data_IF_518268294565
#
_entry.id   IF_518268294565
#
_cell.length_a   1.000
_cell.length_b   1.000
_cell.length_c   1.000
_cell.angle_alpha   90.00
_cell.angle_beta   90.00
_cell.angle_gamma   90.00
#
_symmetry.space_group_name_H-M   'P 1'
#
loop_
_entity.id
_entity.type
_entity.pdbx_description
1 polymer ?
#
# COMPACT_ATOMS: atom_id res chain seq x y z
N UNK A 1 0.98 -5.19 15.22
CA UNK A 1 1.15 -4.05 14.93
C UNK A 1 3.01 -4.54 14.13
N UNK A 2 3.62 -5.33 12.79
CA UNK A 2 4.45 -5.03 12.41
C UNK A 2 5.01 -3.97 11.79
N UNK A 3 6.44 -3.56 12.02
CA UNK A 3 6.96 -2.19 11.22
C UNK A 3 7.41 -2.57 9.87
N UNK A 4 6.59 -1.56 8.82
CA UNK A 4 6.25 -2.31 7.28
C UNK A 4 6.91 -0.69 6.74
N UNK A 5 7.60 -0.66 5.37
CA UNK A 5 8.00 0.17 4.86
C UNK A 5 7.01 0.51 3.43
N UNK A 6 6.34 1.72 3.66
CA UNK A 6 5.09 2.08 2.61
C UNK A 6 5.47 2.78 1.76
N UNK A 7 5.49 2.91 0.23
CA UNK A 7 5.27 3.71 -0.76
C UNK A 7 3.98 4.31 -1.30
N UNK A 8 3.67 5.54 -1.35
CA UNK A 8 2.30 6.20 -1.66
C UNK A 8 2.40 6.51 -2.73
N UNK A 9 1.51 7.03 -3.34
CA UNK A 9 1.40 7.48 -4.82
C UNK A 9 2.09 8.55 -5.58
N UNK A 10 2.72 9.39 -4.68
CA UNK A 10 3.88 10.34 -4.66
C UNK A 10 5.36 9.66 -4.69
N UNK A 11 5.33 8.66 -4.35
CA UNK A 11 6.64 7.59 -4.55
C UNK A 11 7.84 7.89 -3.49
N UNK A 12 6.71 8.74 -2.00
CA UNK A 12 7.63 8.76 -0.73
C UNK A 12 7.41 7.70 -0.09
N UNK A 13 8.26 6.95 0.58
CA UNK A 13 8.77 6.00 1.30
C UNK A 13 8.67 6.07 2.74
N UNK A 14 7.83 5.73 3.90
CA UNK A 14 7.58 5.94 5.38
C UNK A 14 7.43 4.49 5.98
N UNK A 15 8.03 4.64 6.81
CA UNK A 15 7.43 3.23 8.01
C UNK A 15 6.24 3.50 8.66
N UNK A 16 5.63 2.77 9.09
CA UNK A 16 4.21 2.52 9.62
C UNK A 16 4.61 1.50 9.87
N UNK A 17 3.44 1.62 11.43
CA UNK A 17 3.52 0.03 12.22
C UNK A 17 2.08 -0.28 11.39
N UNK A 18 1.74 -1.06 11.46
CA UNK A 18 0.71 -1.94 10.38
C UNK A 18 0.47 -3.27 10.73
N UNK A 19 -0.92 -3.96 10.94
CA UNK A 19 -0.67 -5.75 10.59
C UNK A 19 -1.41 -5.85 9.45
N UNK A 20 -1.76 -4.92 8.83
CA UNK A 20 -2.65 -4.99 7.17
C UNK A 20 -2.68 -3.73 6.49
N UNK A 21 -2.74 -3.76 4.92
CA UNK A 21 -2.87 -2.59 4.15
C UNK A 21 -3.85 -1.86 4.10
N UNK A 22 -5.13 -2.49 4.45
CA UNK A 22 -6.13 -1.51 5.15
C UNK A 22 -5.87 -0.69 6.04
N UNK A 23 -4.96 -0.86 7.23
CA UNK A 23 -4.84 0.08 8.25
C UNK A 23 -4.21 0.53 8.17
N UNK A 24 -3.20 0.45 7.04
CA UNK A 24 -1.71 1.34 6.59
C UNK A 24 -2.79 2.86 5.30
N UNK A 25 -3.75 2.35 4.53
CA UNK A 25 -4.41 2.95 4.29
C UNK A 25 -5.61 4.22 4.60
N UNK A 26 -6.17 3.60 6.26
CA UNK A 26 -7.09 4.06 6.80
C UNK A 26 -6.00 5.44 7.61
N UNK A 27 -4.99 5.07 8.35
CA UNK A 27 -4.03 6.27 8.66
C UNK A 27 -3.70 7.04 7.44
N UNK A 28 -2.92 6.71 6.77
CA UNK A 28 -2.46 7.76 5.80
C UNK A 28 -3.77 8.44 5.15
N UNK A 29 -4.64 7.76 5.06
CA UNK A 29 -5.97 8.76 4.25
C UNK A 29 -5.85 8.26 2.73
N UNK A 30 -5.38 7.07 2.56
CA UNK A 30 -5.35 6.53 1.16
C UNK A 30 -6.99 6.02 0.50
N UNK A 31 -7.19 6.68 -0.91
CA UNK A 31 -8.06 6.15 -1.27
C UNK A 31 -8.07 4.07 -1.90
N UNK A 32 -8.81 3.74 -1.38
CA UNK A 32 -8.32 2.09 -1.91
C UNK A 32 -9.26 1.76 -3.02
N UNK A 33 -10.26 2.38 -3.51
CA UNK A 33 -11.32 1.78 -4.72
C UNK A 33 -10.58 1.52 -5.86
N UNK A 34 -9.32 2.20 -6.17
CA UNK A 34 -8.47 1.90 -7.51
C UNK A 34 -7.30 1.84 -7.50
N UNK A 35 -6.78 1.96 -6.69
CA UNK A 35 -5.69 1.44 -5.69
C UNK A 35 -5.03 -0.27 -5.78
N UNK A 36 -3.93 -0.32 -7.14
CA UNK A 36 -3.60 -1.62 -6.83
C UNK A 36 -2.14 -1.80 -5.61
N UNK A 37 -2.05 -2.66 -5.17
CA UNK A 37 -1.40 -2.79 -3.76
C UNK A 37 -0.39 -4.05 -4.25
N UNK A 38 0.76 -3.67 -3.89
CA UNK A 38 1.58 -4.85 -3.93
C UNK A 38 2.48 -5.09 -2.81
N UNK A 39 3.36 -6.25 -2.39
CA UNK A 39 3.60 -6.16 -0.76
C UNK A 39 4.95 -7.42 -1.43
N UNK A 40 6.05 -6.42 -1.19
CA UNK A 40 7.26 -7.25 -1.70
C UNK A 40 7.41 -7.30 -3.29
N UNK A 41 7.06 -6.98 -3.60
CA UNK A 41 6.76 -6.89 -5.17
C UNK A 41 5.90 -7.97 -6.05
N UNK A 42 5.43 -8.40 -4.80
CA UNK A 42 3.91 -9.93 -5.17
C UNK A 42 2.92 -8.67 -4.95
N UNK A 43 1.82 -9.64 -5.63
CA UNK A 43 0.44 -8.40 -5.74
C UNK A 43 -0.11 -9.14 -4.41
N UNK A 44 -0.48 -7.75 -3.55
CA UNK A 44 -1.12 -8.02 -2.33
C UNK A 44 -2.90 -7.64 -2.07
N UNK A 45 -3.47 -7.77 -0.99
CA UNK A 45 -4.79 -7.30 -1.12
C UNK A 45 -5.03 -6.06 0.51
N UNK A 46 -5.99 -5.86 0.67
CA UNK A 46 -6.15 -4.89 1.80
C UNK A 46 -6.23 -5.42 3.04
N UNK A 47 -6.71 -7.33 2.97
CA UNK A 47 -6.36 -7.96 4.09
C UNK A 47 -5.41 -8.98 4.23
N UNK A 48 -4.10 -8.51 3.60
CA UNK A 48 -3.21 -9.43 3.64
C UNK A 48 -2.28 -9.06 4.89
N UNK A 49 -1.61 -9.83 5.50
CA UNK A 49 -1.08 -10.02 6.63
C UNK A 49 0.32 -9.77 6.59
N UNK A 50 0.29 -8.55 7.59
CA UNK A 50 2.32 -7.52 7.16
C UNK A 50 2.92 -8.15 8.34
N UNK A 51 4.40 -9.00 7.79
CA UNK A 51 5.45 -8.48 8.79
C UNK A 51 6.54 -7.85 8.47
N UNK A 52 6.80 -7.91 9.76
CA UNK A 52 8.24 -6.88 9.71
C UNK A 52 9.18 -6.68 9.05
N UNK A 53 9.52 -5.30 8.26
CA UNK A 53 10.45 -4.93 7.42
C UNK A 53 9.64 -5.37 5.95
N UNK A 54 8.64 -6.07 5.69
CA UNK A 54 7.13 -5.99 4.35
C UNK A 54 7.64 -4.52 3.66
N UNK A 55 7.59 -4.64 2.43
CA UNK A 55 7.53 -3.11 1.38
C UNK A 55 6.14 -3.41 0.95
N UNK A 56 5.13 -2.71 1.19
CA UNK A 56 3.93 -2.13 0.83
C UNK A 56 3.47 -1.16 -0.02
N UNK A 57 3.21 -0.99 -1.18
CA UNK A 57 3.25 0.28 -2.40
C UNK A 57 1.68 -0.01 -2.83
N UNK A 58 0.98 1.26 -2.06
CA UNK A 58 -0.11 1.65 -3.06
C UNK A 58 0.36 2.41 -4.73
N UNK A 59 -0.29 2.35 -5.56
CA UNK A 59 -0.55 2.74 -6.97
C UNK A 59 -1.58 2.35 -7.62
N UNK A 60 -2.13 4.27 -8.09
CA UNK A 60 -3.25 3.82 -8.66
C UNK A 60 -2.98 3.23 -9.93
N UNK A 61 -3.87 2.36 -10.05
CA UNK A 61 -4.38 1.97 -11.75
C UNK A 61 -3.96 3.18 -12.50
N UNK A 62 -3.18 3.74 -13.41
CA UNK A 62 -3.13 4.84 -14.02
C UNK A 62 -4.76 4.40 -14.98
N UNK A 63 -5.52 5.19 -14.81
CA UNK A 63 -6.46 5.31 -15.90
C UNK A 63 -5.79 5.31 -16.94
N UNK A 64 -6.40 4.33 -17.95
CA UNK A 64 -6.38 4.65 -19.61
C UNK A 64 -7.06 6.08 -20.22
N UNK A 65 -5.49 6.74 -20.29
CA UNK A 65 -6.16 8.02 -20.93
C UNK A 65 -5.37 8.11 -21.93
N UNK A 66 -6.57 7.18 -22.62
CA UNK A 66 -6.27 6.80 -24.40
C UNK A 66 -7.87 7.16 -24.86
N UNK A 67 -7.97 8.03 -24.96
CA UNK A 67 -9.12 8.94 -25.96
C UNK A 67 -8.62 8.47 -27.37
#
# INVERSE_FOLDING_TARGET
MAKVLVQTFGGVVKTVDADSPAQIAEQLGIGTENASITINSAKGSLESNLRENDFVSFTTSKVHSGQ
#
